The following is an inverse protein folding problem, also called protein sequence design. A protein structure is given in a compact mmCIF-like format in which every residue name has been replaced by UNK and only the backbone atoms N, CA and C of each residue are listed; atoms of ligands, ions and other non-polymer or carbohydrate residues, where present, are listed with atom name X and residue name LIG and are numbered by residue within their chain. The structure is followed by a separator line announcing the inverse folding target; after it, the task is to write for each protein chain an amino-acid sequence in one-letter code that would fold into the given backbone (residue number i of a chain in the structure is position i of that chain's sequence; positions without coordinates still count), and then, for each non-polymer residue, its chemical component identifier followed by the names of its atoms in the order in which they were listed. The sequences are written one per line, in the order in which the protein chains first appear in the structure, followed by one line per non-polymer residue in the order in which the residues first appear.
data_IF_910341248062
#
_entry.id   IF_910341248062
#
_cell.length_a   1.000
_cell.length_b   1.000
_cell.length_c   1.000
_cell.angle_alpha   90.00
_cell.angle_beta   90.00
_cell.angle_gamma   90.00
#
_symmetry.space_group_name_H-M   'P 1'
#
loop_
_entity.id
_entity.type
_entity.pdbx_description
1 polymer ?
#
# COMPACT_ATOMS: atom_id res chain seq x y z
N UNK A 1 -42.42 18.27 -64.72
CA UNK A 1 -41.21 17.60 -64.61
C UNK A 1 -40.05 17.63 -63.60
N UNK A 2 -39.97 18.82 -63.64
CA UNK A 2 -39.11 19.74 -62.66
C UNK A 2 -39.13 19.36 -61.17
N UNK A 3 -40.34 19.80 -60.55
CA UNK A 3 -40.59 19.57 -59.12
C UNK A 3 -40.66 18.00 -58.46
N UNK A 4 -40.79 17.18 -59.35
CA UNK A 4 -40.41 15.74 -58.88
C UNK A 4 -38.80 15.57 -58.50
N UNK A 5 -37.73 15.96 -59.42
CA UNK A 5 -36.67 15.70 -59.12
C UNK A 5 -36.25 16.65 -58.00
N UNK A 6 -36.23 17.76 -57.67
CA UNK A 6 -35.98 18.18 -56.49
C UNK A 6 -36.44 17.72 -54.90
N UNK A 7 -37.52 17.07 -54.41
CA UNK A 7 -38.29 16.31 -53.87
C UNK A 7 -37.53 15.17 -53.39
N UNK A 8 -37.06 14.65 -54.67
CA UNK A 8 -36.22 13.46 -54.61
C UNK A 8 -34.67 13.59 -54.00
N UNK A 9 -34.13 15.24 -54.67
CA UNK A 9 -32.63 15.17 -54.02
C UNK A 9 -32.91 15.66 -52.32
N UNK A 10 -33.54 16.22 -51.98
CA UNK A 10 -33.70 17.12 -50.56
C UNK A 10 -34.30 15.33 -49.40
N UNK A 11 -34.93 14.61 -49.85
CA UNK A 11 -35.21 13.35 -49.52
C UNK A 11 -33.94 12.19 -49.37
N UNK A 12 -33.30 12.19 -50.30
CA UNK A 12 -31.85 11.25 -50.17
C UNK A 12 -30.85 12.41 -49.50
N UNK A 13 -30.48 13.50 -49.15
CA UNK A 13 -29.61 14.18 -48.92
C UNK A 13 -30.10 14.24 -47.41
N UNK A 14 -30.93 14.01 -46.93
CA UNK A 14 -31.80 13.92 -45.37
C UNK A 14 -31.69 12.16 -45.35
N UNK A 15 -31.67 11.23 -46.17
CA UNK A 15 -31.46 10.00 -45.57
C UNK A 15 -29.77 10.15 -45.48
N UNK A 16 -29.40 10.60 -46.23
CA UNK A 16 -27.27 10.11 -46.05
C UNK A 16 -27.02 11.06 -44.76
N UNK A 17 -27.92 12.36 -44.49
CA UNK A 17 -27.28 12.79 -42.97
C UNK A 17 -27.73 11.77 -41.95
N UNK A 18 -29.13 11.15 -41.53
CA UNK A 18 -29.49 10.20 -40.74
C UNK A 18 -28.69 8.88 -40.66
N UNK A 19 -27.71 8.49 -42.27
CA UNK A 19 -27.17 7.03 -42.30
C UNK A 19 -25.74 7.47 -41.46
N UNK A 20 -25.26 9.04 -41.65
CA UNK A 20 -23.83 9.58 -40.85
C UNK A 20 -24.18 9.64 -39.70
N UNK A 21 -25.40 10.12 -39.05
CA UNK A 21 -25.91 10.21 -37.82
C UNK A 21 -25.64 9.17 -36.93
N UNK A 22 -26.47 7.77 -37.51
CA UNK A 22 -26.40 6.43 -37.25
C UNK A 22 -25.50 6.08 -36.51
N UNK A 23 -24.13 5.83 -37.93
CA UNK A 23 -23.04 5.64 -38.05
C UNK A 23 -22.31 5.83 -37.17
N UNK A 24 -21.76 7.13 -36.94
CA UNK A 24 -21.33 8.03 -35.53
C UNK A 24 -21.97 7.59 -34.57
N UNK A 25 -23.17 7.90 -34.33
CA UNK A 25 -23.85 6.91 -33.09
C UNK A 25 -23.37 5.60 -32.88
N UNK A 26 -23.33 4.91 -33.64
CA UNK A 26 -22.85 3.68 -33.49
C UNK A 26 -21.62 3.25 -33.09
N UNK A 27 -20.54 4.01 -34.15
CA UNK A 27 -19.10 4.16 -33.03
C UNK A 27 -19.40 4.94 -31.77
N UNK A 28 -19.68 6.06 -31.27
CA UNK A 28 -19.48 6.38 -30.05
C UNK A 28 -20.53 5.57 -28.78
N UNK A 29 -21.37 4.49 -28.83
CA UNK A 29 -21.89 3.81 -28.55
C UNK A 29 -20.17 2.38 -28.22
N UNK A 30 -19.88 1.68 -29.58
CA UNK A 30 -19.21 0.99 -29.57
C UNK A 30 -17.46 1.25 -28.91
N UNK A 31 -17.75 2.65 -28.67
CA UNK A 31 -16.21 3.19 -28.26
C UNK A 31 -16.59 2.96 -26.38
N UNK A 32 -17.73 3.84 -26.46
CA UNK A 32 -17.90 3.58 -24.89
C UNK A 32 -18.31 2.39 -24.08
N UNK A 33 -18.96 0.96 -24.31
CA UNK A 33 -19.04 -0.05 -24.27
C UNK A 33 -17.53 -0.69 -23.98
N UNK A 34 -16.91 -0.47 -25.57
CA UNK A 34 -15.29 -0.85 -25.07
C UNK A 34 -14.57 -0.06 -24.15
N UNK A 35 -15.13 1.04 -23.39
CA UNK A 35 -14.04 1.96 -22.69
C UNK A 35 -14.81 1.26 -20.93
N UNK A 36 -15.79 1.25 -20.98
CA UNK A 36 -16.43 0.23 -19.87
C UNK A 36 -16.09 -0.88 -19.10
N UNK A 37 -15.89 -1.81 -20.21
CA UNK A 37 -15.34 -3.39 -20.18
C UNK A 37 -14.12 -3.67 -19.81
N UNK A 38 -13.07 -2.36 -20.78
CA UNK A 38 -11.92 -2.08 -19.85
C UNK A 38 -11.99 -1.95 -18.63
N UNK A 39 -12.36 -0.73 -18.20
CA UNK A 39 -12.54 -0.08 -16.65
C UNK A 39 -13.32 -1.43 -15.55
N UNK A 40 -13.90 -2.26 -16.06
CA UNK A 40 -14.49 -3.53 -15.37
C UNK A 40 -13.12 -4.47 -14.75
N UNK A 41 -12.24 -4.85 -16.41
CA UNK A 41 -10.88 -5.65 -16.32
C UNK A 41 -10.24 -5.17 -15.47
N UNK A 42 -10.14 -3.78 -14.98
CA UNK A 42 -8.37 -2.99 -14.32
C UNK A 42 -9.06 -3.77 -12.82
N UNK A 43 -10.62 -3.46 -12.53
CA UNK A 43 -11.02 -3.72 -10.91
C UNK A 43 -10.40 -5.14 -11.11
N UNK A 44 -10.96 -6.10 -12.10
CA UNK A 44 -11.26 -7.79 -11.70
C UNK A 44 -9.62 -8.04 -11.80
N UNK A 45 -8.84 -7.49 -12.26
CA UNK A 45 -7.42 -7.88 -12.29
C UNK A 45 -6.46 -7.45 -10.76
N UNK A 46 -7.55 -6.21 -9.94
CA UNK A 46 -7.14 -6.10 -8.86
C UNK A 46 -7.33 -7.40 -7.94
N UNK A 47 -7.85 -7.94 -7.71
CA UNK A 47 -8.91 -9.34 -7.16
C UNK A 47 -8.12 -10.33 -7.68
N UNK A 48 -7.43 -10.24 -8.69
CA UNK A 48 -7.08 -12.06 -9.74
C UNK A 48 -5.86 -12.42 -8.16
N UNK A 49 -6.72 -14.01 -7.85
CA UNK A 49 -6.03 -14.84 -6.76
C UNK A 49 -4.51 -14.89 -6.62
N UNK A 50 -4.68 -14.79 -5.84
CA UNK A 50 -2.57 -15.18 -5.67
C UNK A 50 -2.61 -16.66 -5.82
N UNK A 51 -3.57 -16.88 -5.48
CA UNK A 51 -3.44 -19.08 -6.16
C UNK A 51 -2.96 -18.93 -7.64
N UNK A 52 -3.72 -18.54 -8.30
CA UNK A 52 -3.23 -18.52 -9.86
C UNK A 52 -1.60 -18.00 -10.17
N UNK A 53 -1.26 -17.09 -9.46
CA UNK A 53 0.03 -16.38 -9.47
C UNK A 53 1.18 -17.86 -8.78
N UNK A 54 0.36 -18.48 -7.78
CA UNK A 54 1.44 -19.33 -7.16
C UNK A 54 1.31 -20.73 -8.03
N UNK A 55 0.86 -21.22 -9.18
CA UNK A 55 0.19 -22.01 -9.91
C UNK A 55 1.11 -21.78 -10.72
N UNK A 56 2.39 -20.83 -11.62
CA UNK A 56 3.24 -20.42 -12.06
C UNK A 56 4.29 -19.66 -11.97
N UNK A 57 4.98 -20.23 -10.19
CA UNK A 57 6.36 -20.14 -9.67
C UNK A 57 7.49 -20.38 -10.32
N UNK A 58 7.42 -22.00 -11.00
CA UNK A 58 8.46 -22.44 -11.73
C UNK A 58 9.01 -21.26 -12.86
N UNK A 59 8.36 -20.78 -13.69
CA UNK A 59 8.42 -19.00 -14.23
C UNK A 59 9.62 -18.05 -14.03
N UNK A 60 9.79 -18.55 -12.94
CA UNK A 60 10.48 -17.43 -12.08
C UNK A 60 11.95 -17.52 -11.69
N UNK A 61 12.52 -16.71 -11.84
CA UNK A 61 14.19 -16.61 -11.46
C UNK A 61 14.27 -17.20 -9.78
N UNK A 62 15.59 -18.14 -9.60
CA UNK A 62 16.00 -18.41 -8.73
C UNK A 62 16.71 -17.72 -7.86
N UNK A 63 17.20 -16.29 -8.71
CA UNK A 63 17.94 -15.08 -7.86
C UNK A 63 16.74 -14.10 -7.82
N UNK A 64 17.05 -13.15 -7.09
CA UNK A 64 16.46 -12.04 -6.55
C UNK A 64 17.31 -10.77 -7.15
N UNK A 65 16.69 -10.50 -7.83
CA UNK A 65 16.83 -8.44 -8.09
C UNK A 65 16.07 -7.65 -7.61
N UNK A 66 16.98 -6.53 -7.01
CA UNK A 66 16.11 -5.17 -6.12
C UNK A 66 15.75 -4.49 -7.23
N UNK A 67 15.09 -3.74 -7.36
CA UNK A 67 14.64 -2.81 -8.28
C UNK A 67 14.42 -1.49 -7.80
N UNK A 68 13.50 -1.59 -6.55
CA UNK A 68 12.65 -0.25 -5.99
C UNK A 68 13.55 -0.18 -4.84
N UNK A 69 13.55 -0.94 -3.91
CA UNK A 69 13.81 -1.14 -2.49
C UNK A 69 15.55 -0.59 -2.40
N UNK A 70 15.15 0.54 -1.75
CA UNK A 70 17.05 1.46 -1.50
C UNK A 70 17.19 0.95 -0.60
N UNK A 71 16.82 0.27 0.43
CA UNK A 71 17.29 -0.32 1.64
C UNK A 71 17.66 -1.70 1.81
N UNK A 72 18.06 -2.70 0.19
CA UNK A 72 18.43 -3.78 -0.03
C UNK A 72 19.14 -3.90 -0.93
N UNK A 73 20.59 -4.30 -0.91
CA UNK A 73 21.21 -4.99 -2.11
C UNK A 73 21.35 -6.68 -1.64
N UNK A 74 21.50 -7.36 -3.13
CA UNK A 74 21.28 -8.51 -3.43
C UNK A 74 22.59 -9.16 -3.96
N UNK A 75 23.70 -9.82 -3.94
CA UNK A 75 25.00 -10.26 -4.29
C UNK A 75 24.91 -11.94 -3.95
N UNK A 76 24.83 -12.68 -4.95
CA UNK A 76 25.47 -14.29 -5.40
C UNK A 76 26.51 -14.28 -5.59
N UNK A 77 27.38 -14.77 -4.75
CA UNK A 77 28.73 -15.27 -4.23
C UNK A 77 28.95 -16.64 -4.27
N UNK A 78 30.12 -17.46 -4.24
CA UNK A 78 30.37 -18.87 -4.61
C UNK A 78 29.92 -19.24 -2.66
N UNK A 79 30.03 -18.39 -1.65
CA UNK A 79 29.98 -18.51 -0.52
C UNK A 79 29.02 -18.27 0.40
N UNK A 80 27.94 -18.36 -0.50
CA UNK A 80 26.13 -17.83 -0.32
C UNK A 80 25.92 -16.43 -0.80
N UNK A 81 24.42 -16.11 -0.37
CA UNK A 81 23.82 -14.90 -1.02
C UNK A 81 24.21 -13.85 0.30
N UNK A 82 24.48 -12.88 -0.63
CA UNK A 82 24.92 -11.59 0.36
C UNK A 82 24.03 -10.63 0.13
N UNK A 83 23.51 -10.42 1.57
CA UNK A 83 23.10 -9.10 1.73
C UNK A 83 23.47 -8.12 2.03
N UNK A 84 23.08 -7.00 1.79
CA UNK A 84 23.68 -5.73 2.46
C UNK A 84 22.10 -4.74 2.90
N UNK A 85 22.14 -4.70 4.09
CA UNK A 85 20.60 -3.56 4.83
C UNK A 85 21.21 -2.45 4.81
N UNK A 86 20.06 -1.35 4.45
CA UNK A 86 20.75 -0.02 4.82
C UNK A 86 19.61 0.94 5.40
N UNK A 87 19.52 1.74 6.09
CA UNK A 87 18.05 3.03 6.25
C UNK A 87 18.18 3.12 4.97
N UNK A 88 17.02 3.35 4.39
CA UNK A 88 16.47 4.20 3.19
C UNK A 88 16.02 5.42 2.87
N UNK A 89 15.29 5.78 4.55
CA UNK A 89 15.55 7.27 4.65
C UNK A 89 16.14 8.49 4.36
N UNK A 90 15.89 8.99 3.81
CA UNK A 90 16.39 10.26 3.14
C UNK A 90 17.27 10.89 4.15
N UNK A 91 16.70 11.24 5.54
CA UNK A 91 16.85 12.18 6.53
C UNK A 91 17.12 11.60 7.69
N UNK A 92 17.70 10.04 7.72
CA UNK A 92 18.24 9.02 8.89
C UNK A 92 19.91 9.83 8.58
N UNK A 93 20.12 9.82 9.88
CA UNK A 93 21.87 9.84 10.37
C UNK A 93 22.36 8.60 9.50
N UNK A 94 23.47 8.76 9.07
CA UNK A 94 24.00 7.20 8.16
C UNK A 94 24.05 6.46 8.89
N UNK A 95 23.53 4.98 9.22
CA UNK A 95 23.65 4.12 9.99
C UNK A 95 24.76 3.01 9.06
N UNK A 96 25.39 2.86 9.95
CA UNK A 96 26.34 1.41 9.44
C UNK A 96 25.21 0.24 8.73
N UNK A 97 25.94 -0.29 7.06
CA UNK A 97 24.86 -1.02 6.75
C UNK A 97 25.15 -1.85 7.33
N UNK A 98 24.07 -3.18 7.53
CA UNK A 98 24.31 -4.66 8.04
C UNK A 98 24.40 -5.34 7.27
N UNK A 99 25.32 -6.75 7.06
CA UNK A 99 25.86 -7.38 5.99
C UNK A 99 25.65 -8.72 6.79
N UNK A 100 24.91 -9.36 5.73
CA UNK A 100 24.34 -10.84 6.28
C UNK A 100 24.94 -11.79 5.37
N UNK A 101 25.32 -13.22 5.60
CA UNK A 101 25.42 -14.35 4.71
C UNK A 101 25.12 -15.03 4.91
N UNK A 102 24.09 -15.65 3.64
CA UNK A 102 23.22 -16.86 3.98
C UNK A 102 23.26 -17.69 3.21
N UNK A 103 23.56 -18.55 3.78
CA UNK A 103 24.24 -20.15 3.34
C UNK A 103 23.46 -21.27 3.42
N UNK A 104 22.71 -21.21 4.17
CA UNK A 104 21.00 -22.10 4.16
C UNK A 104 19.83 -21.53 4.07
N UNK A 105 18.87 -21.83 3.94
CA UNK A 105 17.45 -21.94 4.04
C UNK A 105 17.17 -21.71 5.70
N UNK A 106 15.81 -20.86 6.54
CA UNK A 106 15.81 -20.98 7.75
C UNK A 106 14.58 -21.32 7.83
N UNK A 107 14.01 -21.63 8.78
CA UNK A 107 12.41 -22.02 9.28
C UNK A 107 11.81 -21.55 10.11
N UNK A 108 12.50 -20.83 11.07
CA UNK A 108 12.24 -20.31 12.53
C UNK A 108 12.50 -18.57 12.52
N UNK A 109 11.43 -18.26 12.68
CA UNK A 109 11.30 -16.63 12.41
C UNK A 109 11.04 -16.20 13.36
N UNK A 110 11.33 -14.74 14.17
CA UNK A 110 10.28 -14.23 15.06
C UNK A 110 10.07 -12.80 14.61
N UNK A 111 9.03 -12.53 14.57
CA UNK A 111 8.55 -11.23 14.10
C UNK A 111 7.93 -9.48 14.84
N UNK A 112 8.73 -8.69 14.97
CA UNK A 112 8.80 -7.68 15.89
C UNK A 112 7.50 -6.91 15.44
N UNK A 113 6.75 -7.00 14.58
CA UNK A 113 5.73 -5.74 13.25
C UNK A 113 4.93 -6.28 12.86
N UNK A 114 3.84 -6.11 12.81
CA UNK A 114 2.81 -6.68 11.63
C UNK A 114 3.22 -6.81 10.56
N UNK A 115 4.12 -5.17 9.74
CA UNK A 115 4.66 -5.54 8.45
C UNK A 115 5.50 -6.45 8.54
N UNK A 116 6.36 -6.85 9.07
CA UNK A 116 7.35 -8.09 8.90
C UNK A 116 6.34 -9.45 8.56
N UNK A 117 5.44 -9.54 9.67
CA UNK A 117 3.74 -10.94 9.33
C UNK A 117 3.55 -10.74 8.08
N UNK A 118 3.34 -9.43 8.04
CA UNK A 118 2.30 -9.42 6.62
C UNK A 118 3.68 -9.66 5.47
N UNK A 119 4.57 -9.43 5.52
CA UNK A 119 5.99 -10.28 4.45
C UNK A 119 5.35 -11.77 3.87
N UNK A 120 5.63 -12.51 5.23
CA UNK A 120 5.37 -13.56 5.70
C UNK A 120 4.24 -14.27 4.74
N UNK A 121 2.83 -13.72 5.47
CA UNK A 121 1.57 -14.20 5.19
C UNK A 121 1.33 -13.81 3.32
N UNK A 122 1.75 -12.78 3.00
CA UNK A 122 1.52 -12.50 1.04
C UNK A 122 2.51 -13.77 0.58
N UNK A 123 3.34 -14.48 1.30
CA UNK A 123 3.91 -15.76 0.61
C UNK A 123 3.51 -17.07 1.08
N UNK A 124 2.11 -17.33 2.10
CA UNK A 124 1.63 -17.96 2.49
C UNK A 124 3.00 -18.57 3.29
N UNK A 125 4.07 -18.14 4.44
CA UNK A 125 4.53 -18.77 4.74
C UNK A 125 4.45 -18.46 6.18
N UNK A 126 3.50 -18.35 7.19
CA UNK A 126 3.59 -18.13 8.21
C UNK A 126 3.72 -19.21 9.20
N UNK A 127 3.40 -20.50 8.91
CA UNK A 127 4.09 -21.67 9.42
C UNK A 127 5.39 -21.66 9.65
N UNK A 128 6.63 -20.82 9.41
CA UNK A 128 7.52 -20.38 9.95
C UNK A 128 7.85 -19.36 10.82
N UNK A 129 6.86 -18.40 11.06
CA UNK A 129 6.96 -17.59 12.59
C UNK A 129 6.85 -18.43 13.60
N UNK A 130 7.61 -18.54 14.37
CA UNK A 130 7.81 -19.14 15.89
C UNK A 130 7.65 -17.90 16.94
N UNK A 131 7.70 -16.84 16.69
CA UNK A 131 7.46 -15.66 17.72
C UNK A 131 6.51 -14.44 17.35
N UNK A 132 5.61 -14.00 18.08
CA UNK A 132 5.81 -12.45 17.75
C UNK A 132 5.58 -11.62 18.50
N UNK A 133 5.71 -10.50 18.59
CA UNK A 133 5.36 -9.52 19.72
C UNK A 133 4.29 -9.24 19.88
N UNK A 134 3.55 -8.85 20.85
CA UNK A 134 2.41 -8.51 21.12
C UNK A 134 1.54 -7.46 20.53
N UNK A 135 0.89 -8.57 19.58
CA UNK A 135 -0.17 -7.10 18.67
C UNK A 135 -1.09 -6.69 18.83
N UNK A 136 -1.73 -5.86 18.49
CA UNK A 136 -2.97 -5.66 19.39
C UNK A 136 -4.37 -5.98 18.70
N UNK A 137 -3.74 -6.34 17.14
CA UNK A 137 -4.93 -6.74 16.17
C UNK A 137 -3.90 -7.08 15.25
N UNK A 138 -4.18 -8.74 15.34
CA UNK A 138 -3.78 -9.42 14.04
C UNK A 138 -4.80 -10.33 13.27
N UNK A 139 -5.39 -9.98 11.93
CA UNK A 139 -5.85 -10.14 11.35
C UNK A 139 -5.48 -11.79 10.20
N UNK A 140 -4.67 -11.85 9.75
CA UNK A 140 -4.38 -13.20 9.43
C UNK A 140 -4.98 -14.57 10.53
N UNK A 141 -5.90 -15.18 9.90
CA UNK A 141 -6.79 -16.38 10.50
C UNK A 141 -5.66 -17.70 10.77
N UNK A 142 -5.11 -17.60 9.96
CA UNK A 142 -3.41 -18.69 9.80
C UNK A 142 -2.83 -18.60 11.48
N UNK A 143 -2.52 -17.14 11.54
CA UNK A 143 -1.57 -16.37 12.95
C UNK A 143 -2.29 -16.75 13.54
N UNK A 144 -3.44 -16.21 13.70
CA UNK A 144 -4.30 -16.79 15.02
C UNK A 144 -4.58 -18.28 15.57
N UNK A 145 -4.68 -18.91 14.27
CA UNK A 145 -4.64 -20.42 14.81
C UNK A 145 -3.33 -20.72 15.44
N UNK A 146 -2.58 -20.08 15.35
CA UNK A 146 -1.14 -20.82 15.34
C UNK A 146 -0.74 -20.04 16.74
N UNK A 147 -1.49 -19.29 16.76
CA UNK A 147 -0.80 -18.44 18.57
C UNK A 147 -1.95 -19.41 19.15
N UNK A 148 -3.10 -19.65 18.88
CA UNK A 148 -4.23 -20.68 19.83
C UNK A 148 -4.10 -21.74 19.94
N UNK A 149 -2.76 -22.30 19.42
CA UNK A 149 -2.61 -23.92 19.13
C UNK A 149 -0.98 -23.74 19.87
N UNK A 150 -0.40 -22.64 20.20
CA UNK A 150 0.67 -22.47 20.67
C UNK A 150 1.76 -22.57 20.06
N UNK A 151 1.88 -22.95 18.51
CA UNK A 151 2.72 -23.36 17.18
C UNK A 151 3.52 -21.60 17.54
N UNK A 152 2.83 -20.90 17.47
CA UNK A 152 3.96 -19.47 18.18
C UNK A 152 3.30 -18.50 18.80
N UNK A 153 4.59 -18.28 19.88
CA UNK A 153 4.55 -17.31 20.94
C UNK A 153 4.16 -15.94 20.97
N UNK A 154 3.32 -15.54 22.08
CA UNK A 154 3.51 -13.81 22.03
C UNK A 154 5.05 -13.80 23.06
N UNK A 155 6.14 -13.22 22.37
CA UNK A 155 7.35 -12.47 23.22
C UNK A 155 7.50 -11.48 23.35
N UNK A 156 5.97 -10.60 24.14
CA UNK A 156 6.10 -9.25 25.39
C UNK A 156 5.93 -8.05 23.87
N UNK A 157 6.22 -7.05 24.24
CA UNK A 157 6.83 -6.01 23.62
C UNK A 157 7.84 -5.29 23.35
N UNK A 158 7.86 -4.51 22.34
CA UNK A 158 9.17 -3.44 22.09
C UNK A 158 9.55 -2.71 23.89
N UNK A 159 10.84 -2.79 23.99
CA UNK A 159 11.63 -2.52 24.92
C UNK A 159 11.45 -3.23 26.71
N UNK A 160 10.25 -4.75 26.17
CA UNK A 160 9.69 -5.69 27.35
C UNK A 160 9.69 -6.67 26.61
N UNK A 161 10.62 -7.47 26.33
CA UNK A 161 10.91 -8.68 25.55
C UNK A 161 10.78 -10.15 26.61
N UNK A 162 9.99 -10.75 26.41
CA UNK A 162 10.39 -12.52 27.21
C UNK A 162 11.50 -13.30 26.88
N UNK A 163 12.66 -13.13 27.18
CA UNK A 163 13.74 -13.43 26.58
C UNK A 163 13.87 -15.20 26.99
N UNK A 164 12.86 -15.56 27.92
CA UNK A 164 12.84 -16.73 28.14
C UNK A 164 11.79 -17.52 27.33
N UNK A 165 10.89 -17.07 26.91
CA UNK A 165 10.14 -17.13 25.82
C UNK A 165 10.79 -17.31 24.17
N UNK A 166 11.41 -16.32 24.17
CA UNK A 166 12.17 -15.80 22.88
C UNK A 166 13.33 -17.07 22.49
N UNK A 167 13.94 -17.61 23.47
CA UNK A 167 15.02 -18.45 23.75
C UNK A 167 14.20 -20.18 23.43
N UNK A 168 12.79 -20.56 24.27
CA UNK A 168 12.23 -21.54 23.99
C UNK A 168 12.10 -21.92 22.69
N UNK A 169 11.79 -20.74 21.93
CA UNK A 169 11.10 -20.82 20.60
C UNK A 169 12.20 -21.30 19.75
N UNK A 170 13.09 -21.32 20.03
CA UNK A 170 14.55 -21.36 19.15
C UNK A 170 14.36 -21.38 17.54
N UNK A 171 14.09 -19.40 17.72
CA UNK A 171 14.27 -19.32 16.50
C UNK A 171 15.86 -18.84 15.60
N UNK A 172 15.73 -19.36 14.45
CA UNK A 172 16.66 -18.87 13.22
C UNK A 172 17.49 -17.69 13.21
N UNK A 173 16.42 -16.77 13.00
CA UNK A 173 16.31 -15.10 13.39
C UNK A 173 15.40 -14.40 13.98
N UNK A 174 15.71 -13.05 14.51
CA UNK A 174 14.66 -12.18 14.72
C UNK A 174 14.89 -11.07 13.74
N UNK A 175 13.50 -10.83 13.57
CA UNK A 175 13.21 -9.95 12.55
C UNK A 175 13.17 -8.48 13.20
N UNK A 176 13.66 -7.63 13.13
CA UNK A 176 13.43 -6.04 13.87
C UNK A 176 13.47 -4.59 13.14
N UNK A 177 12.94 -3.60 13.70
CA UNK A 177 12.48 -2.59 12.86
C UNK A 177 13.22 -1.59 13.93
N UNK A 178 14.01 -0.82 13.19
CA UNK A 178 14.97 0.41 13.87
C UNK A 178 13.96 1.11 14.88
N UNK A 179 13.46 1.15 15.67
CA UNK A 179 12.70 2.04 16.98
C UNK A 179 13.63 3.25 17.37
N UNK A 180 12.92 4.48 17.02
CA UNK A 180 13.96 5.34 17.86
C UNK A 180 13.60 5.12 20.00
N UNK A 181 13.01 4.11 20.00
CA UNK A 181 12.77 4.13 21.47
C UNK A 181 14.14 3.19 21.77
N UNK A 182 14.43 2.07 20.86
CA UNK A 182 15.67 1.09 21.01
C UNK A 182 14.31 -0.06 21.80
N UNK A 183 15.58 -1.11 22.48
CA UNK A 183 14.91 -2.21 23.05
C UNK A 183 15.21 -3.37 22.46
N UNK A 184 15.93 -3.37 21.27
CA UNK A 184 16.46 -4.37 20.92
C UNK A 184 17.92 -4.91 21.54
N UNK A 185 18.88 -4.10 22.38
CA UNK A 185 19.78 -4.29 23.15
C UNK A 185 19.48 -6.08 23.87
N UNK A 186 18.74 -6.12 24.34
CA UNK A 186 18.12 -7.62 24.93
C UNK A 186 18.00 -8.56 24.54
N UNK A 187 17.50 -8.24 23.29
CA UNK A 187 17.14 -9.27 21.97
C UNK A 187 18.71 -10.10 21.76
N UNK A 188 19.96 -8.81 21.68
CA UNK A 188 21.17 -8.88 21.47
C UNK A 188 21.70 -10.29 22.12
N UNK A 189 21.41 -10.73 23.60
CA UNK A 189 21.67 -10.87 24.64
C UNK A 189 21.37 -12.44 24.55
N UNK A 190 20.62 -12.77 24.10
CA UNK A 190 20.00 -14.41 23.21
C UNK A 190 21.19 -14.76 22.36
N UNK A 191 21.75 -14.34 21.94
CA UNK A 191 22.78 -14.60 20.54
C UNK A 191 21.96 -14.78 19.58
N UNK A 192 21.14 -14.72 19.32
CA UNK A 192 20.17 -14.74 18.12
C UNK A 192 20.39 -13.78 17.05
N UNK A 193 20.55 -14.45 15.90
CA UNK A 193 21.05 -13.35 14.58
C UNK A 193 19.53 -11.99 14.27
N UNK A 194 19.98 -11.17 14.81
CA UNK A 194 19.21 -9.74 14.54
C UNK A 194 19.05 -9.61 12.65
N UNK A 195 18.35 -9.35 12.62
CA UNK A 195 18.05 -8.82 10.93
C UNK A 195 17.33 -7.51 10.90
N UNK A 196 18.03 -6.32 10.72
CA UNK A 196 16.69 -5.26 10.36
C UNK A 196 15.54 -5.48 9.35
N UNK A 197 14.96 -5.06 9.43
CA UNK A 197 13.87 -4.98 8.48
C UNK A 197 13.27 -3.05 8.65
N UNK A 198 13.74 -2.60 7.43
CA UNK A 198 13.70 -1.20 7.11
C UNK A 198 12.05 -0.88 5.81
N UNK A 199 11.77 -2.05 5.79
CA UNK A 199 10.90 -1.58 4.41
C UNK A 199 9.86 -0.31 4.76
N UNK A 200 9.15 -0.25 6.13
CA UNK A 200 8.45 1.06 6.50
C UNK A 200 9.37 2.49 6.51
N UNK A 201 10.90 2.32 5.80
CA UNK A 201 11.58 3.77 5.48
C UNK A 201 11.60 3.87 4.17
N UNK A 202 11.30 3.00 3.57
CA UNK A 202 10.69 3.11 1.97
C UNK A 202 10.23 4.56 1.42
N UNK A 203 10.57 5.16 0.30
CA UNK A 203 9.69 6.36 0.05
C UNK A 203 8.29 6.14 -0.92
N UNK A 204 9.23 4.84 -1.59
CA UNK A 204 8.50 4.35 -2.82
C UNK A 204 7.49 2.99 -2.08
N UNK A 205 6.50 2.98 -2.68
CA UNK A 205 5.52 1.84 -2.62
C UNK A 205 5.38 0.86 -2.77
N UNK A 206 6.82 0.52 -4.02
CA UNK A 206 6.50 -0.84 -4.59
C UNK A 206 8.12 -1.06 -3.78
N UNK A 207 9.02 -0.12 -3.61
CA UNK A 207 10.46 -0.30 -2.43
C UNK A 207 9.73 -1.08 -1.37
N UNK A 208 8.85 -0.48 -1.01
CA UNK A 208 8.13 -1.13 0.61
C UNK A 208 7.79 -2.40 0.42
N UNK A 209 7.36 -3.05 -0.86
CA UNK A 209 6.43 -4.19 -0.95
C UNK A 209 7.93 -4.92 -1.52
N UNK A 210 8.67 -4.62 -1.79
CA UNK A 210 10.28 -5.39 -2.68
C UNK A 210 10.44 -6.19 -1.58
N UNK A 211 10.34 -5.93 -0.11
CA UNK A 211 11.05 -6.05 1.30
C UNK A 211 10.53 -7.83 1.33
N UNK A 212 9.62 -8.66 0.43
CA UNK A 212 9.31 -9.71 0.58
C UNK A 212 9.72 -10.79 -0.33
N UNK A 213 11.33 -10.26 -0.85
CA UNK A 213 12.10 -10.69 -1.29
C UNK A 213 12.99 -11.41 -0.57
N UNK A 214 13.18 -10.25 0.27
CA UNK A 214 14.48 -10.55 1.88
C UNK A 214 13.63 -11.41 2.58
N UNK A 215 12.53 -12.17 2.43
CA UNK A 215 12.15 -13.31 3.42
C UNK A 215 11.99 -14.38 2.36
N UNK A 216 11.77 -14.08 0.88
CA UNK A 216 11.90 -15.30 -0.28
C UNK A 216 13.29 -15.94 -0.08
N UNK A 217 14.99 -14.76 0.29
CA UNK A 217 15.87 -15.15 0.37
C UNK A 217 15.97 -15.84 1.97
N UNK A 218 15.33 -15.76 2.98
CA UNK A 218 15.80 -16.14 4.20
C UNK A 218 15.36 -17.69 4.09
N UNK A 219 14.27 -18.02 3.53
CA UNK A 219 13.08 -19.01 3.59
C UNK A 219 13.54 -20.08 2.87
N UNK A 220 14.42 -19.46 1.16
CA UNK A 220 14.59 -20.51 0.06
C UNK A 220 13.31 -20.05 -0.69
N UNK A 221 12.85 -19.51 -0.59
CA UNK A 221 11.19 -19.05 -1.85
C UNK A 221 11.76 -17.99 -2.33
N UNK A 222 12.95 -17.84 -3.12
CA UNK A 222 12.90 -17.39 -3.73
C UNK A 222 12.29 -16.95 -5.66
N UNK A 223 11.63 -17.54 -5.87
CA UNK A 223 10.75 -17.75 -6.57
C UNK A 223 9.59 -17.07 -6.58
N UNK A 224 8.62 -17.87 -5.86
CA UNK A 224 7.36 -17.38 -4.80
C UNK A 224 7.94 -16.18 -4.55
N UNK A 225 8.42 -15.08 -4.24
CA UNK A 225 8.73 -14.05 -3.66
C UNK A 225 8.95 -12.93 -4.66
N UNK A 226 9.94 -13.72 -5.84
CA UNK A 226 9.97 -13.23 -7.56
C UNK A 226 8.35 -12.86 -8.17
N UNK A 227 7.26 -13.81 -7.99
CA UNK A 227 6.24 -14.52 -8.58
C UNK A 227 5.25 -13.15 -8.40
N UNK A 228 5.06 -13.33 -6.41
CA UNK A 228 4.01 -12.49 -5.58
C UNK A 228 4.73 -10.86 -5.70
N UNK A 229 6.09 -10.65 -5.66
CA UNK A 229 5.96 -9.04 -6.38
C UNK A 229 6.22 -8.60 -7.64
N UNK A 230 6.22 -9.65 -8.56
CA UNK A 230 6.24 -9.64 -9.79
C UNK A 230 4.26 -8.94 -10.07
N UNK A 231 3.51 -9.62 -9.76
CA UNK A 231 2.10 -9.48 -9.74
C UNK A 231 1.81 -8.30 -8.68
N UNK A 232 2.05 -7.67 -7.56
CA UNK A 232 2.16 -6.65 -6.96
C UNK A 232 2.55 -5.25 -7.81
N UNK A 233 3.60 -5.82 -8.74
CA UNK A 233 4.21 -4.52 -9.36
C UNK A 233 3.35 -4.34 -10.21
N UNK A 234 3.11 -5.24 -11.59
CA UNK A 234 2.13 -5.49 -12.43
C UNK A 234 0.99 -4.68 -12.06
N UNK A 235 0.33 -5.07 -10.77
CA UNK A 235 -1.20 -4.43 -10.96
C UNK A 235 -0.81 -2.90 -10.63
N UNK A 236 -0.15 -2.56 -9.54
CA UNK A 236 0.32 -1.23 -9.58
C UNK A 236 0.32 -0.60 -10.84
N UNK A 237 1.61 -1.01 -11.60
CA UNK A 237 2.07 -0.33 -12.46
C UNK A 237 0.87 0.22 -13.28
N UNK A 238 -0.04 -1.18 -13.38
CA UNK A 238 -0.91 -1.06 -14.83
C UNK A 238 -2.17 -0.02 -14.50
N UNK A 239 -2.23 -0.02 -12.70
CA UNK A 239 -3.72 0.74 -12.56
C UNK A 239 -2.84 2.52 -12.17
N UNK A 240 -1.66 2.79 -11.90
CA UNK A 240 -0.95 3.95 -12.58
C UNK A 240 -1.11 4.43 -13.93
N UNK A 241 -0.79 3.75 -14.43
CA UNK A 241 -0.47 4.41 -15.94
C UNK A 241 -2.32 4.81 -16.75
N UNK A 242 -3.48 4.03 -15.68
CA UNK A 242 -4.67 4.29 -16.39
C UNK A 242 -4.72 5.50 -15.72
N UNK A 243 -4.73 5.95 -14.48
CA UNK A 243 -4.64 7.18 -14.13
C UNK A 243 -3.81 7.89 -14.72
N UNK A 244 -2.80 8.40 -14.83
CA UNK A 244 -1.86 8.89 -15.64
C UNK A 244 -2.76 9.21 -16.92
N UNK A 245 -3.49 8.18 -17.94
CA UNK A 245 -4.07 8.00 -18.79
C UNK A 245 -5.35 9.05 -18.90
N UNK A 246 -5.82 9.47 -17.69
CA UNK A 246 -7.41 9.63 -17.60
C UNK A 246 -7.29 10.80 -17.13
N UNK A 247 -6.01 11.32 -16.31
CA UNK A 247 -5.54 12.66 -15.56
C UNK A 247 -5.07 13.27 -16.62
N UNK A 248 -4.33 13.15 -18.15
CA UNK A 248 -3.65 13.82 -18.81
C UNK A 248 -3.92 15.43 -19.23
N UNK A 249 -5.39 15.31 -19.47
CA UNK A 249 -6.14 16.51 -19.92
C UNK A 249 -6.70 17.16 -18.97
N UNK A 250 -6.53 16.92 -17.80
CA UNK A 250 -7.08 17.79 -16.48
C UNK A 250 -6.15 18.89 -16.15
N UNK A 251 -6.64 19.73 -16.21
CA UNK A 251 -5.95 21.33 -16.10
C UNK A 251 -5.55 21.46 -14.33
N UNK A 252 -6.50 20.53 -13.56
CA UNK A 252 -6.55 20.84 -12.10
C UNK A 252 -7.27 19.23 -11.12
N UNK A 253 -6.12 18.53 -10.90
CA UNK A 253 -5.67 17.89 -9.93
C UNK A 253 -6.70 17.90 -8.62
N UNK A 254 -7.94 16.98 -8.19
CA UNK A 254 -8.33 17.13 -6.96
C UNK A 254 -7.06 17.55 -5.75
N UNK A 255 -7.45 18.14 -4.84
CA UNK A 255 -6.38 18.35 -3.73
C UNK A 255 -6.61 17.23 -2.88
N UNK A 256 -5.33 17.21 -2.13
CA UNK A 256 -5.77 15.96 -0.66
C UNK A 256 -4.89 16.83 0.41
N UNK A 257 -5.64 17.13 1.70
CA UNK A 257 -5.00 16.61 3.02
C UNK A 257 -4.54 15.53 3.74
N UNK A 258 -3.53 15.43 4.48
CA UNK A 258 -3.52 13.81 5.15
C UNK A 258 -3.62 14.08 6.51
N UNK A 259 -3.80 13.48 7.35
CA UNK A 259 -3.80 13.35 8.96
C UNK A 259 -4.67 14.23 9.80
N UNK A 260 -4.32 14.17 11.04
CA UNK A 260 -5.31 14.63 11.94
C UNK A 260 -4.65 15.34 13.28
N UNK A 261 -5.15 15.99 13.73
CA UNK A 261 -5.15 16.40 15.06
C UNK A 261 -4.41 15.45 16.20
N UNK A 262 -3.48 14.91 17.11
CA UNK A 262 -3.12 14.23 18.05
C UNK A 262 -3.10 15.39 19.30
N UNK A 263 -2.27 14.55 19.98
CA UNK A 263 -2.11 15.64 21.21
C UNK A 263 -0.83 16.58 21.42
N UNK A 264 -0.12 16.32 20.75
CA UNK A 264 1.04 17.42 20.68
C UNK A 264 1.35 18.33 19.50
N UNK A 265 -0.09 18.14 18.07
CA UNK A 265 -0.04 18.84 16.67
C UNK A 265 -1.36 17.99 16.14
N UNK A 266 -1.23 18.78 14.76
CA UNK A 266 -1.62 17.95 13.75
C UNK A 266 -0.07 17.08 12.99
N UNK A 267 -0.51 15.39 13.17
CA UNK A 267 0.47 14.93 12.60
C UNK A 267 0.04 14.58 10.89
N UNK A 268 0.87 15.10 10.23
CA UNK A 268 0.65 15.00 8.50
C UNK A 268 1.79 14.33 8.25
N UNK A 269 1.67 13.72 7.13
CA UNK A 269 2.69 12.86 6.51
C UNK A 269 4.07 13.86 5.50
N UNK A 270 4.95 13.48 5.80
CA UNK A 270 5.89 14.21 4.27
C UNK A 270 5.88 14.51 3.34
N UNK A 271 5.83 15.15 2.29
CA UNK A 271 6.09 15.27 0.79
C UNK A 271 6.98 14.33 -0.01
N UNK A 272 7.94 13.96 0.87
CA UNK A 272 8.66 12.71 0.55
C UNK A 272 8.20 11.27 1.14
N UNK A 273 7.14 11.16 1.87
CA UNK A 273 6.67 9.84 2.10
C UNK A 273 6.58 9.11 0.80
N UNK A 274 6.09 7.75 1.08
CA UNK A 274 5.39 6.52 0.80
C UNK A 274 3.76 7.33 0.44
N UNK A 275 3.47 7.31 1.54
CA UNK A 275 2.15 7.99 1.22
C UNK A 275 2.11 9.25 0.44
N UNK A 276 2.51 10.38 0.20
CA UNK A 276 2.64 11.11 -0.93
C UNK A 276 2.49 10.73 -1.87
N UNK A 277 3.53 9.78 -2.26
CA UNK A 277 3.48 9.20 -3.78
C UNK A 277 2.91 8.64 -4.14
N UNK A 278 1.81 7.76 -3.27
CA UNK A 278 0.84 7.02 -3.26
C UNK A 278 -0.05 8.15 -3.59
N UNK A 279 -0.67 9.32 -3.59
CA UNK A 279 -1.49 10.65 -3.60
C UNK A 279 -1.47 10.92 -4.71
N UNK A 280 0.10 11.41 -4.98
CA UNK A 280 0.80 11.55 -6.76
C UNK A 280 0.02 10.53 -7.29
N UNK A 281 0.19 9.15 -7.44
CA UNK A 281 0.26 8.01 -8.39
C UNK A 281 -1.19 7.85 -8.65
N UNK A 282 -2.38 7.78 -7.53
CA UNK A 282 -3.47 8.41 -7.57
C UNK A 282 -4.37 9.66 -8.09
N UNK A 283 -3.32 10.06 -8.91
CA UNK A 283 -3.82 11.08 -9.71
C UNK A 283 -4.47 12.60 -8.82
N UNK A 284 -3.70 12.85 -7.80
CA UNK A 284 -4.40 13.96 -6.77
C UNK A 284 -3.25 14.99 -6.12
N UNK A 285 -3.44 15.74 -6.10
CA UNK A 285 -2.33 16.99 -5.83
C UNK A 285 -2.51 17.14 -4.05
N UNK A 286 -1.46 16.60 -3.78
CA UNK A 286 -1.03 16.93 -2.03
C UNK A 286 -0.48 18.19 -1.67
N UNK A 287 -1.45 18.71 -0.67
CA UNK A 287 -0.85 19.96 -0.28
C UNK A 287 0.64 20.17 0.57
N UNK A 288 1.11 19.45 0.47
CA UNK A 288 2.84 19.40 1.46
C UNK A 288 3.17 18.23 0.54
N UNK A 289 2.75 18.57 -1.16
CA UNK A 289 3.90 18.04 -2.19
C UNK A 289 5.91 18.43 -2.30
N UNK A 290 6.19 19.80 -1.79
CA UNK A 290 7.24 20.44 -1.15
C UNK A 290 7.82 20.21 -0.24
N UNK A 291 6.95 19.51 1.10
CA UNK A 291 8.16 19.10 2.10
C UNK A 291 8.74 18.06 1.66
N UNK A 292 10.09 18.18 2.13
CA UNK A 292 11.38 17.70 2.36
C UNK A 292 11.23 15.85 3.11
N UNK A 293 10.27 16.13 4.11
CA UNK A 293 10.48 15.41 5.18
C UNK A 293 9.55 13.88 4.25
N UNK A 294 10.34 12.89 4.78
CA UNK A 294 10.01 11.31 4.61
C UNK A 294 9.48 10.81 5.29
N UNK A 295 8.93 11.25 6.66
CA UNK A 295 8.33 10.66 7.36
C UNK A 295 6.63 11.67 7.53
N UNK A 296 6.25 11.29 9.06
CA UNK A 296 5.18 11.44 9.51
C UNK A 296 5.93 13.31 10.09
N UNK A 297 4.88 14.52 10.52
CA UNK A 297 5.43 15.15 11.02
C UNK A 297 4.49 16.02 11.88
N UNK A 298 4.61 16.38 12.98
CA UNK A 298 4.06 17.30 13.49
C UNK A 298 4.26 18.79 13.52
N UNK A 299 2.82 19.38 13.02
CA UNK A 299 2.65 21.02 12.98
C UNK A 299 1.56 21.20 13.72
N UNK A 300 1.68 22.61 13.95
CA UNK A 300 0.56 23.70 14.50
C UNK A 300 -0.88 23.00 13.40
N UNK A 301 -1.76 23.06 14.14
CA UNK A 301 -3.28 23.31 14.11
C UNK A 301 -3.33 23.79 12.97
N UNK A 302 -3.05 25.11 13.29
CA UNK A 302 -3.35 26.39 12.54
C UNK A 302 -2.65 26.13 11.37
N UNK A 303 -1.25 25.65 10.98
CA UNK A 303 -0.47 26.15 9.77
C UNK A 303 -1.03 24.99 8.69
N UNK A 304 -1.60 24.16 9.23
CA UNK A 304 -2.18 22.74 8.57
C UNK A 304 -3.23 23.33 8.12
N UNK A 305 -4.37 24.02 9.32
CA UNK A 305 -5.67 24.33 9.05
C UNK A 305 -5.50 25.47 7.57
N UNK A 306 -5.00 26.51 7.73
CA UNK A 306 -4.92 27.21 6.69
C UNK A 306 -4.39 27.08 5.09
N UNK A 307 -3.45 25.74 5.12
CA UNK A 307 -3.45 25.56 4.09
C UNK A 307 -4.80 24.34 3.40
N UNK A 308 -5.11 23.72 4.10
CA UNK A 308 -5.74 22.65 3.64
C UNK A 308 -7.36 22.80 4.18
N UNK A 309 -8.00 23.50 4.69
CA UNK A 309 -9.48 24.14 4.59
C UNK A 309 -10.03 23.91 3.41
N UNK A 310 -9.42 24.48 2.48
CA UNK A 310 -10.10 24.21 0.86
C UNK A 310 -9.75 23.20 0.32
N UNK A 311 -8.93 21.87 0.81
CA UNK A 311 -8.66 21.08 0.17
C UNK A 311 -9.83 20.22 -0.18
N UNK A 312 -9.66 19.22 -1.85
CA UNK A 312 -10.67 18.82 -2.09
C UNK A 312 -11.44 17.44 -0.90
N UNK A 313 -10.12 16.88 -0.92
CA UNK A 313 -10.31 15.41 0.24
C UNK A 313 -9.21 15.41 1.13
N UNK A 314 -10.18 14.92 1.86
CA UNK A 314 -8.89 14.80 3.72
C UNK A 314 -8.53 13.35 4.02
N UNK A 315 -7.53 13.17 3.73
CA UNK A 315 -7.42 11.50 4.70
C UNK A 315 -6.87 11.15 5.82
N UNK A 316 -7.60 10.49 6.46
CA UNK A 316 -6.70 10.07 7.60
C UNK A 316 -7.22 8.52 8.14
N UNK A 317 -6.39 8.48 9.46
CA UNK A 317 -6.70 6.98 9.95
C UNK A 317 -6.74 6.70 11.44
N UNK A 318 -7.44 5.89 11.90
CA UNK A 318 -7.12 5.53 13.40
C UNK A 318 -8.17 4.35 13.92
N UNK A 319 -7.93 4.32 15.14
CA UNK A 319 -8.91 3.10 15.68
C UNK A 319 -10.36 3.51 16.28
N UNK A 320 -11.16 2.68 15.64
CA UNK A 320 -12.54 2.86 15.91
C UNK A 320 -13.26 1.92 16.85
N UNK A 321 -14.14 2.12 17.98
CA UNK A 321 -15.20 0.82 18.72
C UNK A 321 -15.84 0.25 17.87
N UNK A 322 -15.87 0.83 16.42
CA UNK A 322 -17.58 0.31 15.77
C UNK A 322 -17.20 1.32 14.24
N UNK A 323 -18.48 1.62 13.61
CA UNK A 323 -18.35 2.72 12.67
C UNK A 323 -17.99 3.80 12.48
N UNK A 324 -16.57 3.80 12.16
CA UNK A 324 -15.83 5.48 12.32
C UNK A 324 -16.80 6.54 11.25
N UNK A 325 -17.33 7.55 12.12
CA UNK A 325 -18.27 8.70 11.10
C UNK A 325 -17.94 10.45 10.93
N UNK A 326 -18.59 10.97 10.22
CA UNK A 326 -17.77 12.61 10.08
C UNK A 326 -18.89 12.90 11.65
N UNK A 327 -19.92 12.11 12.58
CA UNK A 327 -19.89 12.53 13.22
C UNK A 327 -18.97 12.69 14.76
N UNK A 328 -18.35 11.15 14.41
CA UNK A 328 -17.27 10.81 15.27
C UNK A 328 -15.62 12.21 15.03
N UNK A 329 -15.75 11.80 13.78
CA UNK A 329 -14.55 12.92 14.11
C UNK A 329 -14.71 14.25 14.03
N UNK A 330 -15.81 14.89 14.15
CA UNK A 330 -16.53 16.22 14.81
C UNK A 330 -16.66 16.49 16.13
N UNK A 331 -16.72 15.12 16.80
CA UNK A 331 -16.21 14.85 18.25
C UNK A 331 -14.81 15.28 18.75
N UNK A 332 -14.46 14.88 17.88
CA UNK A 332 -12.92 14.84 18.37
C UNK A 332 -12.06 16.02 18.40
N UNK A 333 -12.68 17.38 17.60
CA UNK A 333 -12.32 18.34 16.93
C UNK A 333 -13.53 19.38 16.63
N UNK A 334 -14.27 19.95 16.79
CA UNK A 334 -15.37 20.82 15.94
C UNK A 334 -14.79 21.49 14.64
N UNK A 335 -13.23 22.08 14.99
CA UNK A 335 -13.25 22.48 13.96
C UNK A 335 -12.85 21.93 12.39
N UNK A 336 -12.95 20.30 12.34
CA UNK A 336 -13.17 19.88 11.50
C UNK A 336 -14.07 19.90 10.30
N UNK A 337 -15.33 20.36 10.65
CA UNK A 337 -16.77 20.48 10.59
C UNK A 337 -16.57 22.04 9.42
N UNK A 338 -15.49 23.03 9.58
CA UNK A 338 -15.61 23.77 8.93
C UNK A 338 -14.48 23.26 7.48
N UNK A 339 -13.77 22.92 7.67
CA UNK A 339 -13.28 22.22 6.25
C UNK A 339 -13.98 22.15 4.89
N UNK A 340 -13.62 22.19 4.16
CA UNK A 340 -14.26 21.82 2.74
C UNK A 340 -14.68 20.28 2.29
N UNK A 341 -13.53 19.47 2.68
CA UNK A 341 -13.33 17.89 2.51
C UNK A 341 -14.45 17.13 3.75
N UNK A 342 -14.64 18.05 4.40
CA UNK A 342 -15.47 17.41 6.06
C UNK A 342 -16.94 17.63 5.15
N UNK A 343 -17.09 19.11 4.65
CA UNK A 343 -18.80 19.77 4.47
C UNK A 343 -19.11 18.81 3.15
N UNK A 344 -18.48 18.49 1.93
CA UNK A 344 -18.48 17.81 0.79
C UNK A 344 -18.44 16.53 0.87
N UNK A 345 -18.43 15.85 2.38
CA UNK A 345 -18.30 14.36 2.67
C UNK A 345 -17.04 13.01 1.88
N UNK A 346 -15.98 14.15 1.67
CA UNK A 346 -14.74 13.68 1.19
C UNK A 346 -13.68 13.48 2.19
N UNK A 347 -14.35 12.69 2.86
CA UNK A 347 -12.72 12.65 4.23
C UNK A 347 -12.69 10.76 3.89
N UNK A 348 -11.49 10.41 3.71
CA UNK A 348 -11.25 9.36 3.59
C UNK A 348 -10.32 8.66 4.59
N UNK A 349 -10.90 7.29 5.03
CA UNK A 349 -10.51 7.50 6.78
C UNK A 349 -10.16 5.37 6.62
N UNK A 350 -9.50 5.00 6.93
CA UNK A 350 -8.62 3.60 7.87
C UNK A 350 -8.77 3.50 9.07
N UNK A 351 -9.66 2.56 9.08
CA UNK A 351 -9.88 1.91 10.52
C UNK A 351 -8.85 0.92 10.92
N UNK A 352 -7.57 1.28 11.02
CA UNK A 352 -6.48 0.41 12.14
C UNK A 352 -6.96 -0.85 12.69
N UNK A 353 -8.25 -0.79 13.66
CA UNK A 353 -9.05 -1.81 14.14
C UNK A 353 -9.61 -3.08 13.50
N UNK A 354 -9.71 -2.41 12.51
CA UNK A 354 -10.97 -3.20 11.36
C UNK A 354 -10.44 -3.44 10.20
N UNK A 355 -9.49 -3.26 9.55
CA UNK A 355 -8.44 -4.03 8.71
C UNK A 355 -6.96 -3.93 8.62
N UNK A 356 -6.57 -5.04 7.83
CA UNK A 356 -5.28 -5.44 7.57
C UNK A 356 -4.22 -4.21 7.55
N UNK A 357 -4.34 -3.27 7.67
CA UNK A 357 -4.00 -2.47 7.18
C UNK A 357 -2.05 -2.40 7.83
N UNK A 358 -1.68 -2.35 8.73
CA UNK A 358 -0.65 -2.62 9.18
C UNK A 358 0.13 -3.97 8.87
N UNK A 359 -0.64 -5.02 8.62
CA UNK A 359 -0.02 -5.99 8.40
C UNK A 359 0.16 -6.04 6.24
N UNK A 360 -0.50 -5.73 5.57
CA UNK A 360 -0.94 -5.68 4.37
C UNK A 360 -0.73 -4.40 3.72
N UNK A 361 -1.11 -3.58 4.62
CA UNK A 361 -1.24 -2.35 3.41
C UNK A 361 0.10 -1.92 2.60
N UNK A 362 1.62 -1.93 3.66
CA UNK A 362 2.90 -1.69 2.94
C UNK A 362 3.28 -3.06 2.03
N UNK A 363 2.69 -4.25 2.08
CA UNK A 363 3.36 -5.62 1.14
C UNK A 363 2.24 -5.31 -0.14
N UNK A 364 1.42 -4.64 0.07
CA UNK A 364 0.35 -4.69 -0.90
C UNK A 364 -0.09 -3.54 -1.58
N UNK A 365 0.62 -2.48 -1.63
CA UNK A 365 0.60 -0.89 -2.39
C UNK A 365 -0.84 -0.80 -3.24
N UNK A 366 -0.89 -2.03 -4.23
CA UNK A 366 -1.40 -1.40 -5.19
C UNK A 366 -3.02 -2.03 -4.48
N UNK A 367 -3.45 -2.44 -3.92
CA UNK A 367 -5.06 -1.80 -3.15
C UNK A 367 -4.82 -0.43 -2.31
N UNK A 368 -3.67 0.36 -2.01
CA UNK A 368 -3.62 1.99 -1.63
C UNK A 368 -4.14 2.46 -2.51
N UNK A 369 -3.44 2.17 -3.47
CA UNK A 369 -3.54 2.91 -4.66
C UNK A 369 -4.93 2.71 -5.07
N UNK A 370 -5.43 1.73 -5.31
CA UNK A 370 -6.60 1.36 -5.97
C UNK A 370 -7.81 2.13 -5.09
N UNK A 371 -7.80 2.04 -3.13
CA UNK A 371 -8.77 3.00 -2.54
C UNK A 371 -8.68 4.16 -2.60
N UNK A 372 -7.52 5.32 -3.07
CA UNK A 372 -7.25 6.73 -3.38
C UNK A 372 -7.97 6.82 -4.74
N UNK A 373 -7.20 6.36 -5.75
CA UNK A 373 -7.98 6.29 -7.30
C UNK A 373 -9.53 6.28 -6.92
N UNK A 374 -10.33 5.44 -6.26
CA UNK A 374 -11.59 4.96 -6.38
C UNK A 374 -12.27 6.12 -5.50
N UNK A 375 -11.59 6.62 -4.47
CA UNK A 375 -11.50 8.01 -3.79
C UNK A 375 -11.86 9.16 -4.89
N UNK A 376 -10.69 10.02 -5.27
CA UNK A 376 -10.03 11.11 -6.23
C UNK A 376 -11.19 10.45 -7.50
N UNK A 377 -10.95 9.24 -8.00
CA UNK A 377 -11.12 9.43 -9.83
C UNK A 377 -11.63 8.23 -10.04
N UNK A 378 -13.64 7.78 -9.24
CA UNK A 378 -14.64 6.63 -9.15
C UNK A 378 -15.13 6.29 -9.83
N UNK A 379 -14.48 7.22 -11.32
CA UNK A 379 -14.97 6.75 -12.95
C UNK A 379 -13.80 5.68 -13.10
N UNK A 380 -12.85 5.68 -12.83
CA UNK A 380 -11.64 4.83 -13.51
C UNK A 380 -11.76 3.57 -12.74
N UNK A 381 -12.87 3.07 -11.42
CA UNK A 381 -12.81 2.07 -10.77
C UNK A 381 -14.10 1.73 -10.52
N UNK A 382 -15.33 2.07 -11.69
CA UNK A 382 -16.57 1.77 -10.74
C UNK A 382 -17.27 1.05 -10.23
N UNK A 383 -16.91 -0.45 -10.09
CA UNK A 383 -17.00 -1.60 -9.42
C UNK A 383 -16.37 -2.28 -7.89
N UNK A 384 -14.84 -1.12 -8.34
CA UNK A 384 -14.05 -1.39 -6.99
C UNK A 384 -14.82 -1.02 -5.35
N UNK A 385 -14.26 -2.15 -4.36
CA UNK A 385 -14.62 -1.88 -3.66
C UNK A 385 -13.48 -1.62 -2.39
N UNK A 386 -13.22 -0.67 -2.08
CA UNK A 386 -12.02 0.08 -1.03
C UNK A 386 -11.54 -1.28 0.03
N UNK A 387 -10.75 -1.48 0.12
CA UNK A 387 -9.84 -2.61 0.89
C UNK A 387 -9.56 -2.44 1.75
N UNK A 388 -8.94 -0.77 2.42
CA UNK A 388 -8.24 -0.22 3.97
C UNK A 388 -9.34 1.09 3.76
N UNK A 389 -8.70 2.04 2.86
CA UNK A 389 -9.24 3.37 2.79
C UNK A 389 -10.41 3.89 1.87
N UNK A 390 -11.63 4.46 2.60
CA UNK A 390 -13.21 4.20 2.13
C UNK A 390 -13.27 5.81 2.79
N UNK A 391 -14.20 6.52 1.80
CA UNK A 391 -15.31 7.77 2.33
C UNK A 391 -15.84 7.12 3.44
N UNK A 392 -15.89 8.27 4.37
CA UNK A 392 -16.68 7.94 5.26
C UNK A 392 -17.93 9.00 5.18
N UNK A 393 -19.45 8.44 5.96
CA UNK A 393 -20.32 9.73 5.96
C UNK A 393 -20.70 9.93 7.92
#
# INVERSE_FOLDING_TARGET
MHVLRTCFYRLFRHMKILYYFAVIMTMLISCATAQDGKKELVADNLYHDQDSVLSHIEDYSDTIEIKYAKGLKVEYKPDGIHVTITNPDPAAKASKPQHITIRKTSSRFICTTALQLGNFEVLGLEDKIVGINSLRHIFSLRMLDQLESGKTAEIGKEGNFDLETVMRTKPDFILVSASKYGGFEALKECGIPLIFHHGYKETNPLGQAEWIKLVGILTGETKRANAVFADIEKKYNTLKEEVEKATSYNKKLPTVISGRQLRDGWYIVGGRSYMAQLFRDAGADYIMKDNKESGGIALDFESVYAKGIHADFWQTDGSSKGNFSLKELANEDARYATMDAFKNKRVIFCDLSQTPYRELGGVQPHFLLADFVKAFHPEILPSYIPKYYKLIK
#
